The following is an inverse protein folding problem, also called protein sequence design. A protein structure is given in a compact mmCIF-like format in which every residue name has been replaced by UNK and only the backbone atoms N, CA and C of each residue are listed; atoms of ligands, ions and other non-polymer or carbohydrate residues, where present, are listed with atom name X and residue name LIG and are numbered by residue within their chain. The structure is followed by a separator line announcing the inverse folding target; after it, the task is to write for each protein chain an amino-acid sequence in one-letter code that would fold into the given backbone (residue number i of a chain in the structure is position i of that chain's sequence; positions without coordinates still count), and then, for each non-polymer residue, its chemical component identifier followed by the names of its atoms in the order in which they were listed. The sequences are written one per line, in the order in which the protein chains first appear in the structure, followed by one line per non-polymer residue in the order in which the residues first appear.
data_IF_694466775502
#
_entry.id   IF_694466775502
#
_cell.length_a   1.000
_cell.length_b   1.000
_cell.length_c   1.000
_cell.angle_alpha   90.00
_cell.angle_beta   90.00
_cell.angle_gamma   90.00
#
_symmetry.space_group_name_H-M   'P 1'
#
loop_
_entity.id
_entity.type
_entity.pdbx_description
1 polymer ?
#
# COMPACT_ATOMS: atom_id res chain seq x y z
N UNK A 1 12.34 17.58 -0.79
CA UNK A 1 13.58 16.51 -0.30
C UNK A 1 15.03 16.90 -1.06
N UNK A 2 15.93 17.12 -0.76
CA UNK A 2 16.91 17.10 -1.42
C UNK A 2 18.50 16.42 -1.02
N UNK A 3 18.61 15.61 -1.99
CA UNK A 3 20.05 14.68 -2.08
C UNK A 3 20.87 15.20 -3.28
N UNK A 4 22.03 15.83 -2.83
CA UNK A 4 22.82 16.54 -3.40
C UNK A 4 22.28 17.56 -4.43
N UNK A 5 22.73 17.42 -5.62
CA UNK A 5 22.09 18.36 -6.79
C UNK A 5 20.38 17.96 -7.29
N UNK A 6 20.12 17.10 -6.12
CA UNK A 6 18.71 16.34 -6.69
C UNK A 6 17.29 17.36 -5.97
N UNK A 7 17.16 18.23 -6.49
CA UNK A 7 16.05 19.08 -5.25
C UNK A 7 14.92 18.31 -6.79
N UNK A 8 13.70 17.51 -5.44
CA UNK A 8 12.43 16.98 -5.85
C UNK A 8 11.64 17.56 -5.42
N UNK A 9 10.14 18.13 -5.90
CA UNK A 9 9.50 18.57 -5.33
C UNK A 9 8.04 17.09 -4.90
N UNK A 10 7.90 17.29 -4.24
CA UNK A 10 6.73 16.04 -3.04
C UNK A 10 5.67 16.55 -3.67
N UNK A 11 5.26 15.84 -4.80
CA UNK A 11 3.75 16.44 -4.82
C UNK A 11 2.64 15.65 -4.05
N UNK A 12 1.32 16.23 -3.68
CA UNK A 12 0.54 15.14 -3.19
C UNK A 12 0.63 13.34 -3.24
N UNK A 13 0.71 13.03 -4.75
CA UNK A 13 1.12 11.64 -5.11
C UNK A 13 2.06 10.82 -4.19
N UNK A 14 3.21 11.49 -4.16
CA UNK A 14 4.43 11.58 -3.91
C UNK A 14 4.41 11.08 -2.14
N UNK A 15 3.35 11.32 -1.25
CA UNK A 15 3.34 11.64 0.33
C UNK A 15 2.37 9.76 0.67
N UNK A 16 2.57 8.99 -0.07
CA UNK A 16 1.82 7.75 0.23
C UNK A 16 0.15 7.87 0.70
N UNK A 17 -0.67 9.55 0.78
CA UNK A 17 -1.56 9.36 1.01
C UNK A 17 -2.88 8.43 -0.49
N UNK A 18 -2.40 9.09 -1.11
CA UNK A 18 -3.54 8.73 -2.37
C UNK A 18 -3.31 6.72 -1.91
N UNK A 19 -2.24 5.95 -1.83
CA UNK A 19 -2.03 4.63 -1.41
C UNK A 19 -2.72 4.21 -0.38
N UNK A 20 -2.71 4.74 1.07
CA UNK A 20 -3.63 4.77 2.09
C UNK A 20 -5.03 5.27 2.18
N UNK A 21 -6.04 5.86 1.06
CA UNK A 21 -6.90 5.91 0.61
C UNK A 21 -7.52 5.39 -0.42
N UNK A 22 -6.21 4.28 -1.29
CA UNK A 22 -6.75 3.53 -2.10
C UNK A 22 -6.70 2.25 -1.08
N UNK A 23 -5.96 1.95 -0.26
CA UNK A 23 -6.17 0.72 0.32
C UNK A 23 -7.42 0.82 1.62
N UNK A 24 -7.68 2.11 1.96
CA UNK A 24 -8.45 2.31 2.83
C UNK A 24 -10.08 1.73 2.18
N UNK A 25 -10.03 2.15 0.97
CA UNK A 25 -11.28 2.36 0.18
C UNK A 25 -11.49 0.68 0.08
N UNK A 26 -10.27 0.13 -1.04
CA UNK A 26 -10.54 -1.20 -1.32
C UNK A 26 -10.39 -2.04 -0.04
N UNK A 27 -10.27 -1.56 1.30
CA UNK A 27 -10.15 -2.40 2.00
C UNK A 27 -11.38 -2.77 2.34
N UNK A 28 -12.27 -1.68 3.15
CA UNK A 28 -13.59 -1.38 3.36
C UNK A 28 -14.54 -1.77 1.77
N UNK A 29 -14.22 -2.28 0.74
CA UNK A 29 -15.23 -2.53 -0.48
C UNK A 29 -15.24 -3.95 -0.28
N UNK A 30 -14.22 -4.80 0.14
CA UNK A 30 -13.99 -6.08 0.63
C UNK A 30 -14.87 -6.50 1.82
N UNK A 31 -14.73 -5.54 2.81
CA UNK A 31 -15.55 -6.06 4.21
C UNK A 31 -16.96 -5.79 4.10
N UNK A 32 -17.19 -4.92 3.20
CA UNK A 32 -18.66 -4.65 2.67
C UNK A 32 -19.20 -5.61 2.19
N UNK A 33 -18.68 -6.09 1.15
CA UNK A 33 -18.93 -7.12 0.43
C UNK A 33 -19.32 -8.52 1.37
N UNK A 34 -18.37 -9.01 2.67
CA UNK A 34 -18.42 -10.30 3.19
C UNK A 34 -19.17 -9.66 4.46
N UNK A 35 -19.59 -8.33 5.17
CA UNK A 35 -19.70 -7.97 6.00
C UNK A 35 -20.20 -9.02 7.79
N UNK A 36 -21.61 -9.67 6.64
CA UNK A 36 -21.99 -10.14 7.53
C UNK A 36 -21.56 -11.37 8.23
N UNK A 37 -20.04 -12.46 7.52
CA UNK A 37 -19.27 -13.45 7.58
C UNK A 37 -17.99 -13.43 8.52
N UNK A 38 -17.80 -11.63 8.62
CA UNK A 38 -16.51 -11.01 9.03
C UNK A 38 -16.69 -11.12 10.55
N UNK A 39 -15.21 -11.29 10.99
CA UNK A 39 -15.33 -11.17 12.57
C UNK A 39 -14.53 -9.93 12.91
N UNK A 40 -15.85 -8.94 13.50
CA UNK A 40 -15.22 -7.58 13.69
C UNK A 40 -14.40 -7.46 14.88
N UNK A 41 -14.24 -8.47 15.76
CA UNK A 41 -12.92 -8.21 16.53
C UNK A 41 -11.47 -8.36 15.32
N UNK A 42 -11.55 -9.32 15.20
CA UNK A 42 -10.48 -9.51 14.53
C UNK A 42 -9.94 -8.37 12.77
N UNK A 43 -11.31 -8.31 12.54
CA UNK A 43 -10.97 -6.82 11.83
C UNK A 43 -10.36 -4.90 12.03
N UNK A 44 -10.83 -4.79 13.33
CA UNK A 44 -10.32 -3.79 14.22
C UNK A 44 -8.93 -4.16 14.60
N UNK A 45 -7.86 -4.91 14.12
CA UNK A 45 -6.85 -5.20 14.47
C UNK A 45 -6.11 -5.25 13.33
N UNK A 46 -6.80 -6.30 11.99
CA UNK A 46 -6.16 -6.07 10.66
C UNK A 46 -5.63 -5.13 10.37
N UNK A 47 -7.22 -3.82 9.87
CA UNK A 47 -6.40 -3.09 9.46
C UNK A 47 -5.70 -2.11 9.75
N UNK A 48 -5.74 -1.92 10.87
CA UNK A 48 -3.98 -0.51 11.54
C UNK A 48 -3.28 -1.50 11.11
N UNK A 49 -2.90 -2.55 11.20
CA UNK A 49 -1.54 -3.72 10.61
C UNK A 49 -1.42 -3.34 9.29
N UNK A 50 -2.20 -3.34 8.37
CA UNK A 50 -2.41 -2.90 6.92
C UNK A 50 -2.32 -1.62 6.85
N UNK A 51 -2.52 -0.52 7.19
CA UNK A 51 -2.16 0.76 6.75
C UNK A 51 -1.12 0.64 7.25
N UNK A 52 -0.39 0.04 8.31
CA UNK A 52 0.84 0.39 8.70
C UNK A 52 1.81 0.23 7.66
N UNK A 53 1.54 -1.02 6.95
CA UNK A 53 2.67 -1.81 6.56
C UNK A 53 2.39 -0.97 4.93
N UNK A 54 1.18 -0.62 4.28
CA UNK A 54 1.37 0.46 3.41
C UNK A 54 1.77 1.64 3.63
N UNK A 55 1.26 2.23 4.56
CA UNK A 55 2.65 3.48 4.92
C UNK A 55 4.22 3.19 5.16
N UNK A 56 4.20 2.34 5.83
CA UNK A 56 5.99 1.85 5.27
C UNK A 56 6.61 1.84 4.40
N UNK A 57 5.54 1.03 3.83
CA UNK A 57 5.90 0.69 2.13
C UNK A 57 6.02 1.94 1.30
N UNK A 58 5.14 2.90 1.34
CA UNK A 58 5.32 4.48 1.11
C UNK A 58 6.35 5.65 1.26
N UNK A 59 7.17 4.69 2.39
CA UNK A 59 8.54 5.55 3.22
C UNK A 59 9.53 5.09 2.09
N UNK A 60 9.85 3.37 2.07
CA UNK A 60 10.28 2.84 1.37
C UNK A 60 10.41 3.18 -0.03
N UNK A 61 9.32 3.30 -1.36
CA UNK A 61 9.19 3.80 -1.98
C UNK A 61 10.13 5.31 -2.28
N UNK A 62 9.68 6.12 -1.10
CA UNK A 62 10.65 7.34 -1.45
C UNK A 62 11.63 7.46 -0.88
N UNK A 63 12.36 6.22 -0.46
CA UNK A 63 14.30 6.63 -0.29
C UNK A 63 14.34 5.92 -1.44
N UNK A 64 14.04 4.72 -2.12
CA UNK A 64 14.52 3.87 -2.91
C UNK A 64 14.20 4.98 -4.55
N UNK A 65 13.20 5.79 -4.61
CA UNK A 65 13.22 6.73 -5.93
C UNK A 65 14.52 7.64 -5.39
N UNK A 66 14.87 8.15 -4.44
CA UNK A 66 16.17 9.05 -4.04
C UNK A 66 17.39 8.15 -4.27
N UNK A 67 17.49 7.47 -4.07
CA UNK A 67 18.59 6.71 -4.49
C UNK A 67 18.49 6.02 -5.85
N UNK A 68 17.90 5.51 -6.05
CA UNK A 68 17.69 5.79 -8.09
C UNK A 68 18.36 6.81 -8.61
N UNK A 69 17.23 7.67 -8.37
CA UNK A 69 17.24 9.04 -8.91
C UNK A 69 18.56 10.17 -8.95
N UNK A 70 19.55 9.62 -7.47
CA UNK A 70 20.76 9.92 -7.39
C UNK A 70 21.62 9.13 -8.31
N UNK A 71 21.79 8.27 -8.03
CA UNK A 71 23.01 7.12 -8.78
C UNK A 71 22.78 6.87 -10.52
N UNK A 72 21.69 6.72 -10.72
CA UNK A 72 21.45 6.33 -12.11
C UNK A 72 20.40 7.19 -13.12
N UNK A 73 19.64 7.98 -12.70
CA UNK A 73 19.46 9.09 -14.01
C UNK A 73 18.21 9.51 -13.14
N UNK A 74 18.10 10.91 -13.29
CA UNK A 74 16.84 11.77 -13.18
C UNK A 74 15.75 10.78 -13.76
N UNK A 75 15.89 10.63 -15.03
CA UNK A 75 14.92 10.68 -15.98
C UNK A 75 14.31 9.65 -15.95
N UNK A 76 15.31 8.24 -15.74
CA UNK A 76 14.60 7.18 -15.22
C UNK A 76 13.92 6.82 -13.96
N UNK A 77 14.03 7.60 -13.06
CA UNK A 77 13.13 7.57 -11.76
C UNK A 77 12.29 8.67 -12.04
N UNK A 78 12.12 9.57 -12.59
CA UNK A 78 10.46 10.67 -12.59
C UNK A 78 9.60 9.86 -13.60
N UNK A 79 10.10 9.11 -14.74
CA UNK A 79 9.18 8.67 -16.02
C UNK A 79 8.79 6.78 -15.85
N UNK A 80 9.83 6.48 -15.48
CA UNK A 80 9.93 5.39 -14.98
C UNK A 80 9.15 4.86 -13.63
N UNK A 81 9.98 5.12 -12.55
CA UNK A 81 9.91 4.64 -11.08
C UNK A 81 8.37 5.22 -10.79
N UNK A 82 8.43 6.79 -10.65
CA UNK A 82 7.14 7.43 -10.28
C UNK A 82 5.67 6.98 -10.43
N UNK A 83 5.82 6.44 -11.78
CA UNK A 83 4.62 6.10 -12.39
C UNK A 83 4.10 4.98 -12.28
N UNK A 84 4.59 4.11 -12.74
CA UNK A 84 4.62 2.46 -12.82
C UNK A 84 4.90 1.48 -11.78
N UNK A 85 6.24 2.11 -11.11
CA UNK A 85 6.67 1.03 -10.08
C UNK A 85 5.52 0.98 -8.26
N UNK A 86 5.26 2.72 -8.32
CA UNK A 86 3.99 2.63 -7.55
C UNK A 86 3.52 1.64 -7.84
N UNK A 87 2.22 1.59 -8.10
CA UNK A 87 1.27 1.06 -8.93
C UNK A 87 1.22 -0.58 -8.72
N UNK A 88 2.53 -0.99 -9.49
CA UNK A 88 2.93 -2.36 -9.32
C UNK A 88 2.90 -3.07 -7.52
N UNK A 89 3.84 -2.36 -6.89
CA UNK A 89 4.03 -2.12 -5.57
C UNK A 89 2.75 -2.67 -4.62
N UNK A 90 2.29 -1.42 -4.91
CA UNK A 90 0.79 -0.85 -4.20
C UNK A 90 -0.42 -2.35 -4.24
N UNK A 91 -0.37 -2.99 -5.73
CA UNK A 91 -1.48 -3.69 -5.83
C UNK A 91 -0.51 -5.46 -5.54
N UNK A 92 -0.07 -5.79 -5.41
CA UNK A 92 1.07 -6.67 -4.96
C UNK A 92 0.76 -6.94 -3.76
N UNK A 93 1.56 -5.70 -3.04
CA UNK A 93 1.05 -5.72 -1.33
C UNK A 93 -0.07 -5.66 -1.15
N UNK A 94 -1.20 -5.20 -1.59
CA UNK A 94 -2.53 -5.64 -1.37
C UNK A 94 -3.40 -6.84 -1.46
N UNK A 95 -2.70 -7.25 -2.79
CA UNK A 95 -3.00 -9.04 -2.97
C UNK A 95 -2.15 -10.13 -1.78
N UNK A 96 -0.92 -9.68 -1.40
CA UNK A 96 -0.92 -10.29 -0.62
C UNK A 96 -1.31 -10.08 0.93
N UNK A 97 -1.64 -9.23 1.09
CA UNK A 97 -1.96 -8.80 2.29
C UNK A 97 -3.29 -9.21 2.50
N UNK A 98 -4.06 -9.35 1.32
CA UNK A 98 -5.70 -9.81 1.50
C UNK A 98 -5.22 -11.31 1.39
N UNK A 99 -4.68 -11.90 0.84
CA UNK A 99 -4.24 -13.03 0.75
C UNK A 99 -3.97 -13.97 2.07
N UNK A 100 -3.50 -13.48 2.90
CA UNK A 100 -2.81 -13.61 4.36
C UNK A 100 -4.11 -13.53 5.64
N UNK A 101 -4.62 -12.38 5.33
CA UNK A 101 -5.63 -11.83 6.27
C UNK A 101 -7.20 -12.29 5.78
N UNK A 102 -7.73 -12.32 4.65
CA UNK A 102 -9.02 -12.72 4.43
C UNK A 102 -9.11 -14.27 5.02
N UNK A 103 -8.41 -15.06 4.78
CA UNK A 103 -8.76 -16.23 5.90
C UNK A 103 -9.06 -16.43 7.19
N UNK A 104 -8.44 -15.23 7.63
CA UNK A 104 -8.25 -14.83 9.08
C UNK A 104 -9.23 -13.86 9.58
N UNK A 105 -10.11 -13.39 8.83
CA UNK A 105 -11.23 -11.92 8.82
C UNK A 105 -12.39 -13.42 8.52
N UNK A 106 -12.62 -14.06 8.59
CA UNK A 106 -14.19 -15.19 8.14
C UNK A 106 -14.14 -16.17 8.96
N UNK A 107 -14.82 -15.80 10.13
CA UNK A 107 -15.25 -16.73 10.78
C UNK A 107 -15.00 -18.58 10.46
N UNK A 108 -14.89 -19.07 10.97
CA UNK A 108 -14.34 -20.54 10.79
C UNK A 108 -16.00 -21.41 11.07
N UNK A 109 -16.50 -20.78 11.55
CA UNK A 109 -18.06 -21.17 11.43
C UNK A 109 -18.44 -21.76 9.75
N UNK A 110 -18.19 -20.64 8.94
CA UNK A 110 -18.47 -20.51 7.92
C UNK A 110 -17.78 -21.60 6.33
N UNK A 111 -17.03 -22.33 6.80
CA UNK A 111 -15.73 -22.76 6.30
C UNK A 111 -16.38 -24.14 5.80
N UNK A 112 -17.47 -24.35 6.22
CA UNK A 112 -17.93 -25.88 6.56
C UNK A 112 -19.80 -25.79 5.17
N UNK A 113 -19.87 -24.87 4.93
CA UNK A 113 -20.86 -24.96 3.74
C UNK A 113 -20.31 -25.24 2.16
#
# INVERSE_FOLDING_TARGET
LTAGDFTATIGPPCTGITSLILFTGLFLFVVLLDWKKINKKTLLWIYPIGATGMFILAFIRLYVLFLVGANWSKEFAMKGFHNNASWIIFVLYFLIYFYITYPKMINKQNRKL
#
